data_IF_279293748932
#
_entry.id   IF_279293748932
#
_cell.length_a   1.000
_cell.length_b   1.000
_cell.length_c   1.000
_cell.angle_alpha   90.00
_cell.angle_beta   90.00
_cell.angle_gamma   90.00
#
_symmetry.space_group_name_H-M   'P 1'
#
loop_
_entity.id
_entity.type
_entity.pdbx_description
1 polymer ?
#
# COMPACT_ATOMS: atom_id res chain seq x y z
N UNK A 1 -34.22 -12.48 -17.96
CA UNK A 1 -33.30 -13.34 -17.05
C UNK A 1 -31.60 -12.93 -17.92
N UNK A 2 -31.59 -12.52 -19.12
CA UNK A 2 -30.30 -12.45 -19.88
C UNK A 2 -29.70 -10.88 -19.54
N UNK A 3 -30.22 -9.91 -19.15
CA UNK A 3 -29.54 -8.76 -19.09
C UNK A 3 -29.14 -8.24 -17.64
N UNK A 4 -29.21 -9.26 -16.52
CA UNK A 4 -28.76 -9.45 -14.91
C UNK A 4 -27.48 -9.30 -15.56
N UNK A 5 -26.99 -10.23 -16.15
CA UNK A 5 -25.45 -10.85 -16.07
C UNK A 5 -24.69 -10.03 -16.15
N UNK A 6 -25.15 -8.85 -17.55
CA UNK A 6 -24.69 -7.62 -18.44
C UNK A 6 -23.59 -6.73 -16.67
N UNK A 7 -24.74 -6.33 -15.91
CA UNK A 7 -24.30 -5.52 -15.34
C UNK A 7 -23.56 -5.90 -14.12
N UNK A 8 -23.52 -7.24 -13.71
CA UNK A 8 -22.53 -8.05 -12.93
C UNK A 8 -21.55 -8.34 -13.46
N UNK A 9 -21.00 -8.14 -14.85
CA UNK A 9 -19.78 -7.92 -15.01
C UNK A 9 -19.18 -6.30 -15.40
N UNK A 10 -20.05 -5.82 -15.49
CA UNK A 10 -19.44 -4.29 -15.56
C UNK A 10 -19.08 -4.02 -13.99
N UNK A 11 -19.22 -4.59 -13.01
CA UNK A 11 -19.06 -4.01 -11.90
C UNK A 11 -17.37 -4.46 -11.22
N UNK A 12 -17.34 -5.23 -12.05
CA UNK A 12 -15.85 -5.87 -11.49
C UNK A 12 -14.62 -4.92 -12.23
N UNK A 13 -14.46 -4.43 -12.52
CA UNK A 13 -13.68 -3.33 -13.55
C UNK A 13 -13.27 -1.65 -12.60
N UNK A 14 -13.65 -1.61 -11.56
CA UNK A 14 -13.38 -0.76 -10.60
C UNK A 14 -12.14 -1.29 -9.29
N UNK A 15 -11.19 -1.94 -10.31
CA UNK A 15 -10.01 -2.70 -9.44
C UNK A 15 -9.42 -1.04 -9.12
N UNK A 16 -9.24 -1.21 -7.71
CA UNK A 16 -8.65 0.69 -7.21
C UNK A 16 -7.42 0.84 -8.36
N UNK A 17 -7.37 2.15 -7.79
CA UNK A 17 -6.10 2.69 -8.68
C UNK A 17 -5.04 2.53 -7.77
N UNK A 18 -4.39 1.22 -7.84
CA UNK A 18 -2.98 1.32 -7.12
C UNK A 18 -1.63 1.52 -7.97
N UNK A 19 -1.50 2.20 -7.58
CA UNK A 19 0.31 2.81 -8.36
C UNK A 19 1.24 2.69 -7.76
N UNK A 20 2.11 1.23 -8.51
CA UNK A 20 3.38 1.04 -8.55
C UNK A 20 4.44 2.05 -9.27
N UNK A 21 5.59 2.50 -8.66
CA UNK A 21 6.36 2.68 -9.40
C UNK A 21 8.01 1.93 -8.87
N UNK A 22 8.43 1.88 -10.00
CA UNK A 22 10.18 1.07 -9.63
C UNK A 22 11.19 1.41 -10.58
N UNK A 23 12.13 2.40 -9.74
CA UNK A 23 12.98 3.31 -10.41
C UNK A 23 14.29 2.08 -9.90
N UNK A 24 14.59 1.91 -11.59
CA UNK A 24 15.70 1.03 -11.12
C UNK A 24 17.04 1.78 -10.68
N UNK A 25 17.57 1.19 -10.20
CA UNK A 25 18.95 1.69 -9.55
C UNK A 25 20.53 1.50 -11.15
N UNK A 26 20.59 2.54 -11.03
CA UNK A 26 21.97 2.78 -12.60
C UNK A 26 22.81 3.11 -12.47
N UNK A 27 23.30 3.16 -10.42
CA UNK A 27 24.81 3.69 -10.38
C UNK A 27 25.65 2.72 -10.56
N UNK A 28 26.99 2.82 -10.49
CA UNK A 28 27.87 1.65 -9.58
C UNK A 28 27.46 1.67 -8.68
N UNK A 29 27.41 0.09 -8.45
CA UNK A 29 27.14 -1.00 -7.37
C UNK A 29 28.61 -0.34 -6.21
N UNK A 30 28.09 -0.52 -5.33
CA UNK A 30 29.48 0.36 -4.11
C UNK A 30 29.24 -1.05 -2.80
N UNK A 31 30.02 -0.57 -1.76
CA UNK A 31 29.67 -1.09 -0.43
C UNK A 31 28.60 -0.31 0.25
N UNK A 32 27.29 -0.75 0.33
CA UNK A 32 26.34 0.17 0.68
C UNK A 32 26.47 -0.12 2.57
N UNK A 33 26.29 0.62 3.11
CA UNK A 33 26.61 0.97 4.85
C UNK A 33 25.49 -0.65 5.29
N UNK A 34 25.81 -0.87 6.29
CA UNK A 34 25.39 -2.51 7.17
C UNK A 34 25.14 -1.32 8.78
N UNK A 35 24.17 -2.30 9.22
CA UNK A 35 24.22 -2.34 10.81
C UNK A 35 23.79 -3.43 11.91
N UNK A 36 24.51 -3.67 12.84
CA UNK A 36 23.70 -4.30 13.77
C UNK A 36 22.10 -4.05 14.13
N UNK A 37 21.76 -5.06 14.01
CA UNK A 37 19.71 -4.53 15.34
C UNK A 37 19.54 -3.85 14.34
N UNK A 38 18.61 -3.81 13.13
CA UNK A 38 17.58 -3.43 12.36
C UNK A 38 16.26 -4.28 12.80
N UNK A 39 15.06 -3.66 13.05
CA UNK A 39 13.72 -4.65 13.71
C UNK A 39 13.25 -5.11 11.93
N UNK A 40 12.78 -6.18 11.28
CA UNK A 40 12.71 -7.05 10.47
C UNK A 40 11.14 -7.23 10.61
N UNK A 41 10.35 -7.04 9.56
CA UNK A 41 9.28 -7.58 9.40
C UNK A 41 9.37 -8.95 8.64
N UNK A 42 9.26 -10.18 9.07
CA UNK A 42 9.00 -11.17 8.02
C UNK A 42 8.19 -11.99 7.65
N UNK A 43 6.72 -11.53 8.04
CA UNK A 43 5.64 -12.04 7.33
C UNK A 43 4.94 -11.19 6.51
N UNK A 44 5.86 -11.22 5.14
CA UNK A 44 5.88 -10.58 3.71
C UNK A 44 6.63 -11.63 2.88
N UNK A 45 6.25 -10.92 1.42
CA UNK A 45 6.55 -11.88 0.22
C UNK A 45 8.27 -11.55 0.64
N UNK A 46 8.97 -11.05 0.72
CA UNK A 46 10.24 -10.59 1.74
C UNK A 46 10.44 -9.86 2.87
N UNK A 47 11.79 -10.34 3.51
CA UNK A 47 11.33 -9.51 4.63
C UNK A 47 11.62 -7.99 4.57
N UNK A 48 11.28 -7.26 5.80
CA UNK A 48 11.20 -5.77 5.15
C UNK A 48 11.92 -5.09 6.60
N UNK A 49 12.75 -4.47 6.26
CA UNK A 49 13.80 -4.06 7.05
C UNK A 49 13.53 -2.62 7.74
N UNK A 50 13.53 -2.32 9.14
CA UNK A 50 13.60 -0.79 9.57
C UNK A 50 14.63 0.08 9.84
N UNK A 51 15.55 -0.29 8.83
CA UNK A 51 16.92 0.12 9.55
C UNK A 51 18.25 -0.86 8.60
N UNK A 52 19.36 -0.30 8.22
CA UNK A 52 20.56 -1.25 7.31
C UNK A 52 20.55 -2.29 7.77
N UNK A 53 20.37 -3.83 6.81
CA UNK A 53 20.49 -5.14 7.09
C UNK A 53 22.03 -5.20 7.81
N UNK A 54 22.13 -6.25 8.74
CA UNK A 54 23.60 -6.02 9.08
C UNK A 54 24.49 -7.29 7.94
N UNK A 55 24.26 -7.80 6.83
CA UNK A 55 24.77 -7.92 5.76
C UNK A 55 25.22 -7.07 4.91
N UNK A 56 26.34 -7.56 3.96
CA UNK A 56 26.55 -6.81 2.63
C UNK A 56 25.02 -7.16 1.31
N UNK A 57 24.95 -6.25 0.85
CA UNK A 57 23.49 -6.06 -0.36
C UNK A 57 24.08 -4.92 -1.42
N UNK A 58 23.46 -5.47 -2.53
CA UNK A 58 23.31 -4.44 -3.78
C UNK A 58 21.64 -3.97 -3.60
N UNK A 59 22.05 -2.95 -4.12
CA UNK A 59 20.48 -1.89 -4.63
C UNK A 59 20.21 -2.42 -6.07
N UNK A 60 19.18 -2.76 -5.92
CA UNK A 60 17.96 -2.93 -7.07
C UNK A 60 17.61 -1.88 -7.50
N UNK A 61 17.02 -0.75 -7.10
CA UNK A 61 15.83 -0.22 -7.20
C UNK A 61 15.32 0.45 -5.87
N UNK A 62 14.70 1.58 -6.69
CA UNK A 62 13.41 2.02 -5.50
C UNK A 62 11.94 1.97 -5.81
N UNK A 63 11.26 0.96 -5.00
CA UNK A 63 9.64 0.90 -5.02
C UNK A 63 8.79 2.15 -4.46
N UNK A 64 8.20 2.61 -5.07
CA UNK A 64 7.25 3.75 -4.90
C UNK A 64 5.72 2.96 -5.13
N UNK A 65 5.14 2.71 -3.63
CA UNK A 65 3.37 1.85 -4.00
C UNK A 65 2.47 3.24 -3.64
N UNK A 66 1.67 3.21 -3.58
CA UNK A 66 0.72 3.82 -3.61
C UNK A 66 -1.12 2.88 -2.95
N UNK A 67 -1.66 2.92 -2.37
CA UNK A 67 -3.10 2.26 -1.81
C UNK A 67 -4.22 2.94 -1.68
N UNK A 68 -5.15 2.81 -2.09
CA UNK A 68 -6.43 3.85 -1.81
C UNK A 68 -6.95 2.90 -0.88
N UNK A 69 -7.76 3.29 0.07
CA UNK A 69 -8.75 2.75 1.22
C UNK A 69 -10.10 1.86 0.05
N UNK A 70 -9.71 0.98 0.21
CA UNK A 70 -11.04 0.28 -0.25
C UNK A 70 -12.30 -0.17 0.90
N UNK A 71 -12.10 0.06 1.96
CA UNK A 71 -13.21 -0.06 2.78
C UNK A 71 -13.08 1.10 4.20
N UNK A 72 -14.10 1.14 5.27
CA UNK A 72 -14.02 1.30 6.09
C UNK A 72 -12.68 1.16 7.27
N UNK A 73 -12.04 -0.37 7.28
CA UNK A 73 -11.29 -0.63 8.19
C UNK A 73 -9.65 -0.58 7.58
N UNK A 74 -9.68 -0.22 6.09
CA UNK A 74 -8.51 -1.01 5.61
C UNK A 74 -6.93 -0.30 6.38
N UNK A 75 -5.62 -1.10 6.76
CA UNK A 75 -4.88 -0.08 7.07
C UNK A 75 -3.88 -0.26 5.44
N UNK A 76 -4.67 1.14 5.17
CA UNK A 76 -3.87 1.45 4.15
C UNK A 76 -1.94 1.34 3.76
N UNK A 77 -1.41 1.35 4.82
CA UNK A 77 0.06 1.48 4.86
C UNK A 77 0.35 0.37 4.30
N UNK A 78 0.06 -0.93 5.44
CA UNK A 78 0.17 -1.96 5.61
C UNK A 78 -0.24 -2.88 4.38
N UNK A 79 -1.54 -2.63 3.32
CA UNK A 79 -1.75 -3.03 2.25
C UNK A 79 -1.13 -2.46 1.14
N UNK A 80 -0.34 -1.06 1.35
CA UNK A 80 0.97 -0.57 0.29
C UNK A 80 2.12 -1.46 0.53
N UNK A 81 2.35 -1.83 1.66
CA UNK A 81 3.79 -2.20 1.74
C UNK A 81 3.57 -3.92 1.44
N UNK A 82 2.77 -4.58 1.70
CA UNK A 82 2.50 -5.86 0.93
C UNK A 82 2.97 -5.85 -0.16
N UNK A 83 2.21 -5.41 -1.11
CA UNK A 83 2.16 -4.73 -2.45
C UNK A 83 3.63 -4.06 -2.81
N UNK A 84 4.40 -3.34 -2.14
CA UNK A 84 6.03 -3.41 -2.72
C UNK A 84 7.01 -4.62 -2.12
N UNK A 85 6.49 -4.96 -0.98
CA UNK A 85 7.29 -6.59 -0.76
C UNK A 85 6.83 -7.65 -2.34
N UNK A 86 5.48 -7.82 -2.79
CA UNK A 86 5.66 -8.55 -3.55
C UNK A 86 5.93 -8.20 -5.02
N UNK A 87 6.16 -6.96 -5.22
CA UNK A 87 6.96 -6.22 -5.99
C UNK A 87 8.45 -6.64 -6.61
N UNK A 88 9.02 -6.05 -5.11
CA UNK A 88 10.62 -6.65 -5.04
C UNK A 88 10.82 -7.98 -5.33
N UNK A 89 9.78 -8.87 -4.84
CA UNK A 89 10.39 -10.40 -4.86
C UNK A 89 9.90 -10.74 -6.48
N UNK A 90 9.01 -9.91 -7.01
CA UNK A 90 9.17 -10.25 -8.54
C UNK A 90 10.59 -9.69 -9.32
N UNK A 91 11.15 -8.65 -9.09
CA UNK A 91 12.20 -8.67 -9.28
C UNK A 91 13.27 -9.04 -8.91
N UNK A 92 13.36 -10.32 -7.94
CA UNK A 92 14.52 -11.07 -7.21
C UNK A 92 14.92 -10.35 -6.45
N UNK A 93 14.69 -9.21 -5.65
CA UNK A 93 14.79 -8.56 -4.32
C UNK A 93 14.90 -9.71 -3.21
N UNK A 94 15.92 -10.20 -2.58
CA UNK A 94 15.96 -10.75 -1.21
C UNK A 94 15.32 -10.22 -0.04
N UNK A 95 15.33 -8.58 -0.11
CA UNK A 95 14.37 -7.69 1.45
C UNK A 95 14.57 -6.20 0.62
N UNK A 96 13.48 -5.89 1.25
CA UNK A 96 13.26 -4.12 1.07
C UNK A 96 14.17 -3.76 2.38
N UNK A 97 14.47 -2.20 2.24
CA UNK A 97 14.84 -1.23 3.19
C UNK A 97 13.50 -0.13 3.10
N UNK A 98 12.54 -0.02 4.66
CA UNK A 98 12.19 1.01 4.39
C UNK A 98 12.76 2.37 4.30
N UNK A 99 12.07 3.40 3.22
CA UNK A 99 12.25 4.73 2.97
C UNK A 99 11.46 5.79 3.58
N UNK A 100 10.49 5.15 3.38
CA UNK A 100 8.85 6.07 3.73
C UNK A 100 8.19 5.30 4.01
N UNK A 101 7.00 5.87 4.99
CA UNK A 101 5.74 5.37 5.21
C UNK A 101 4.50 6.32 5.43
N UNK A 102 3.80 6.54 4.80
CA UNK A 102 2.77 7.57 5.05
C UNK A 102 1.28 7.07 4.67
N UNK A 103 0.33 8.18 5.34
CA UNK A 103 -0.99 8.15 5.02
C UNK A 103 -1.57 9.40 5.30
N UNK A 104 -2.06 9.62 3.89
CA UNK A 104 -2.93 10.71 4.02
C UNK A 104 -4.14 10.62 3.47
N UNK A 105 -5.30 11.73 4.00
CA UNK A 105 -6.56 11.84 3.75
C UNK A 105 -6.83 12.53 2.47
N UNK A 106 -7.31 11.30 1.52
CA UNK A 106 -7.28 11.94 0.18
C UNK A 106 -8.97 12.36 -0.24
N UNK A 107 -9.81 12.27 0.74
CA UNK A 107 -11.61 12.41 0.91
C UNK A 107 -12.33 12.12 1.58
N UNK A 108 -13.31 12.25 1.44
CA UNK A 108 -14.49 12.23 2.60
C UNK A 108 -15.90 11.53 1.58
N UNK A 109 -16.26 10.42 2.63
CA UNK A 109 -17.36 9.90 2.01
C UNK A 109 -18.46 10.07 3.49
N UNK A 110 -19.56 10.80 3.17
CA UNK A 110 -20.97 11.14 3.85
C UNK A 110 -21.61 10.52 3.62
N UNK A 111 -22.23 9.82 4.11
CA UNK A 111 -23.65 9.09 3.76
C UNK A 111 -24.82 9.87 5.20
N UNK A 112 -26.06 10.10 5.09
CA UNK A 112 -27.14 10.74 5.89
C UNK A 112 -28.32 10.00 5.34
N UNK A 113 -29.31 9.76 6.28
CA UNK A 113 -30.85 9.30 6.56
C UNK A 113 -31.68 10.31 6.86
N UNK A 114 -32.78 10.68 6.61
CA UNK A 114 -33.70 11.08 7.09
C UNK A 114 -35.44 10.39 7.18
N UNK A 115 -35.54 10.62 8.84
CA UNK A 115 -36.76 9.92 8.61
C UNK A 115 -38.41 10.71 9.25
N UNK A 116 -39.18 10.50 8.67
CA UNK A 116 -40.33 11.40 9.55
C UNK A 116 -41.17 10.98 9.89
N UNK A 117 -42.03 11.12 11.11
CA UNK A 117 -42.73 10.69 11.56
C UNK A 117 -43.88 11.46 12.10
N UNK A 118 -44.97 11.67 11.58
CA UNK A 118 -46.09 12.62 12.26
C UNK A 118 -45.05 14.08 11.62
N UNK A 119 -45.38 15.29 12.67
CA UNK A 119 -44.58 16.54 12.89
C UNK A 119 -43.00 16.42 13.33
N UNK A 120 -42.10 15.03 13.58
CA UNK A 120 -41.13 14.83 13.61
C UNK A 120 -40.13 14.25 12.95
N UNK A 121 -38.78 14.73 12.35
CA UNK A 121 -38.07 14.55 11.63
C UNK A 121 -36.52 13.92 12.61
N UNK A 122 -36.34 12.79 12.16
CA UNK A 122 -35.09 11.96 12.50
C UNK A 122 -34.12 11.92 11.83
N UNK A 123 -32.94 12.65 11.72
CA UNK A 123 -31.87 12.19 10.96
C UNK A 123 -30.30 11.68 11.52
N UNK A 124 -30.01 10.54 10.68
CA UNK A 124 -28.64 10.22 11.16
C UNK A 124 -27.73 10.29 9.88
N UNK A 125 -26.72 10.32 10.11
CA UNK A 125 -25.65 10.44 8.99
C UNK A 125 -24.16 10.34 9.74
N UNK A 126 -23.33 9.84 8.79
CA UNK A 126 -21.75 9.05 9.09
C UNK A 126 -20.87 10.29 7.98
N UNK A 127 -19.91 10.36 8.45
CA UNK A 127 -19.09 11.23 7.79
C UNK A 127 -17.28 10.08 7.73
N UNK A 128 -16.42 9.67 6.78
CA UNK A 128 -15.19 8.93 6.80
C UNK A 128 -14.40 8.64 6.35
N UNK A 129 -13.48 9.56 6.42
CA UNK A 129 -12.10 9.70 5.68
C UNK A 129 -11.87 8.96 5.21
N UNK A 130 -11.49 9.27 3.46
CA UNK A 130 -10.92 8.14 3.08
C UNK A 130 -9.45 8.41 3.09
N UNK A 131 -8.67 7.45 3.13
CA UNK A 131 -7.33 7.65 3.06
C UNK A 131 -6.42 6.71 1.96
N UNK A 132 -5.27 7.29 1.80
CA UNK A 132 -4.39 6.86 0.47
C UNK A 132 -3.14 6.54 1.34
N UNK A 133 -2.30 5.11 1.63
CA UNK A 133 -1.11 4.71 2.15
C UNK A 133 -0.31 4.99 1.02
N UNK A 134 1.32 5.92 1.46
CA UNK A 134 2.54 5.48 0.73
C UNK A 134 3.43 5.19 1.38
N UNK A 135 4.31 4.04 0.39
CA UNK A 135 5.52 3.58 0.93
C UNK A 135 6.50 3.60 0.15
N UNK A 136 7.52 4.06 0.28
CA UNK A 136 8.76 4.14 -0.72
C UNK A 136 9.69 3.12 0.34
N UNK A 137 10.38 2.02 -0.81
CA UNK A 137 11.25 1.12 -0.21
C UNK A 137 12.27 0.74 -0.98
N UNK A 138 13.67 0.92 -0.79
CA UNK A 138 14.76 0.17 -1.63
C UNK A 138 14.82 -1.38 -1.25
N UNK A 139 14.59 -2.30 -2.48
CA UNK A 139 15.15 -3.24 -2.85
C UNK A 139 16.16 -3.60 -2.93
N UNK A 140 16.54 -4.83 -2.61
CA UNK A 140 17.54 -5.19 -2.45
C UNK A 140 18.21 -6.57 -3.15
N UNK A 141 19.02 -6.90 -3.15
CA UNK A 141 19.98 -8.18 -2.70
C UNK A 141 21.07 -8.47 -2.45
N UNK A 142 21.38 -9.98 -1.62
CA UNK A 142 22.52 -10.08 -0.23
C UNK A 142 22.91 -10.64 -1.25
N UNK A 143 24.56 -10.02 -1.07
CA UNK A 143 25.60 -10.83 -1.65
C UNK A 143 25.90 -12.22 -0.64
#
# INVERSE_FOLDING_TARGET
MKRLILLLGAAALLWGCETTEFLAYSGAQQNWPTAPGAMVRQNLAVPVYYGLPPRPYTVLGEIATSKGQTWAWSDVQSEAMEQAAVEAKKRGADAIIVISRDASVTGYYSTGSATVVGNTAFGSGVTMPVQTGHVRVTAIKFL
#
